data_IF_452599431063
#
_entry.id   IF_452599431063
#
_cell.length_a   1.000
_cell.length_b   1.000
_cell.length_c   1.000
_cell.angle_alpha   90.00
_cell.angle_beta   90.00
_cell.angle_gamma   90.00
#
_symmetry.space_group_name_H-M   'P 1'
#
loop_
_entity.id
_entity.type
_entity.pdbx_description
1 polymer ?
#
# COMPACT_ATOMS: atom_id res chain seq x y z
N UNK A 1 7.04 4.29 3.41
CA UNK A 1 6.53 4.59 2.07
C UNK A 1 7.32 2.77 1.21
N UNK A 2 6.96 1.91 0.71
CA UNK A 2 7.43 0.88 -0.27
C UNK A 2 8.47 1.09 -1.05
N UNK A 3 7.53 2.44 -1.95
CA UNK A 3 8.08 2.79 -3.38
C UNK A 3 9.28 4.21 -3.51
N UNK A 4 10.23 4.03 -4.05
CA UNK A 4 11.30 4.67 -3.95
C UNK A 4 10.16 6.05 -5.04
N UNK A 5 9.81 5.66 -6.10
CA UNK A 5 9.00 6.31 -7.00
C UNK A 5 7.39 6.55 -7.29
N UNK A 6 6.92 7.43 -7.64
CA UNK A 6 5.35 7.29 -7.49
C UNK A 6 4.72 6.59 -8.55
N UNK A 7 3.89 5.70 -8.68
CA UNK A 7 3.40 4.81 -8.91
C UNK A 7 2.35 5.31 -10.14
N UNK A 8 2.76 5.03 -11.52
CA UNK A 8 1.81 5.19 -12.65
C UNK A 8 0.90 4.30 -13.09
N UNK A 9 -0.09 4.18 -12.65
CA UNK A 9 -1.27 2.95 -13.00
C UNK A 9 -1.88 3.09 -14.51
N UNK A 10 -1.87 2.38 -15.32
CA UNK A 10 -1.94 1.65 -15.93
C UNK A 10 -3.43 0.74 -15.92
N UNK A 11 -4.66 1.82 -15.83
CA UNK A 11 -5.57 1.72 -15.51
C UNK A 11 -6.76 1.74 -16.43
N UNK A 12 -7.43 0.93 -17.89
CA UNK A 12 -8.08 1.61 -18.48
C UNK A 12 -9.78 1.31 -17.82
N UNK A 13 -9.91 0.00 -16.91
CA UNK A 13 -11.21 -0.24 -16.30
C UNK A 13 -11.49 0.76 -14.84
N UNK A 14 -10.38 1.40 -14.58
CA UNK A 14 -10.49 2.46 -13.49
C UNK A 14 -10.73 1.58 -12.28
N UNK A 15 -10.36 0.68 -12.06
CA UNK A 15 -9.77 -0.09 -10.76
C UNK A 15 -8.79 0.43 -9.90
N UNK A 16 -7.57 0.63 -10.08
CA UNK A 16 -6.95 1.06 -9.45
C UNK A 16 -7.59 3.07 -8.57
N UNK A 17 -7.61 3.87 -9.72
CA UNK A 17 -8.55 5.06 -9.16
C UNK A 17 -9.61 4.83 -8.46
N UNK A 18 -10.23 3.68 -8.27
CA UNK A 18 -11.78 3.79 -7.23
C UNK A 18 -10.54 2.71 -5.98
N UNK A 19 -9.40 1.84 -6.25
CA UNK A 19 -9.17 1.81 -4.80
C UNK A 19 -8.41 2.70 -4.37
N UNK A 20 -7.35 3.44 -4.92
CA UNK A 20 -7.07 4.65 -4.50
C UNK A 20 -7.83 5.46 -3.70
N UNK A 21 -8.72 5.77 -3.93
CA UNK A 21 -9.64 7.25 -3.73
C UNK A 21 -10.42 6.47 -2.60
N UNK A 22 -10.63 4.94 -2.65
CA UNK A 22 -11.13 4.44 -1.13
C UNK A 22 -10.04 4.37 -0.27
N UNK A 23 -9.24 4.42 -0.28
CA UNK A 23 -7.73 3.71 0.37
C UNK A 23 -7.59 5.02 1.02
N UNK A 24 -7.44 6.43 0.30
CA UNK A 24 -7.04 7.55 0.52
C UNK A 24 -8.48 8.38 1.49
N UNK A 25 -9.38 8.10 1.43
CA UNK A 25 -10.66 7.81 2.14
C UNK A 25 -10.34 9.17 3.49
N UNK A 26 -10.01 8.56 4.52
CA UNK A 26 -10.10 8.98 5.60
C UNK A 26 -8.82 9.99 5.63
N UNK A 27 -7.75 9.72 5.05
CA UNK A 27 -6.57 11.22 4.86
C UNK A 27 -6.98 12.25 4.09
N UNK A 28 -7.85 12.15 3.81
CA UNK A 28 -8.20 12.95 2.04
C UNK A 28 -7.17 12.54 0.98
N UNK A 29 -8.34 12.88 -0.46
CA UNK A 29 -7.45 12.51 -1.70
C UNK A 29 -7.61 13.65 -2.53
N UNK A 30 -7.18 15.15 -2.92
CA UNK A 30 -7.11 15.52 -4.03
C UNK A 30 -7.06 15.32 -5.42
N UNK A 31 -8.13 15.33 -6.23
CA UNK A 31 -7.95 14.45 -7.36
C UNK A 31 -8.06 15.56 -8.43
N UNK A 32 -7.18 15.21 -9.20
CA UNK A 32 -7.10 16.84 -10.36
C UNK A 32 -6.35 15.90 -12.13
N UNK A 33 -6.50 16.99 -12.33
CA UNK A 33 -6.33 16.55 -14.29
C UNK A 33 -5.13 17.17 -14.88
N UNK A 34 -4.38 17.35 -15.73
CA UNK A 34 -3.96 17.74 -16.04
C UNK A 34 -4.20 19.03 -16.95
N UNK A 35 -5.80 18.70 -17.66
CA UNK A 35 -6.60 19.66 -18.76
C UNK A 35 -6.49 20.63 -17.20
N UNK A 36 -6.47 20.87 -15.78
CA UNK A 36 -7.36 21.83 -15.00
C UNK A 36 -6.50 22.87 -15.01
N UNK A 37 -6.99 24.22 -15.23
CA UNK A 37 -6.02 25.35 -14.68
C UNK A 37 -5.06 25.10 -13.29
N UNK A 38 -5.95 24.99 -12.52
CA UNK A 38 -5.75 24.74 -11.11
C UNK A 38 -4.44 23.74 -10.54
N UNK A 39 -4.43 22.67 -11.59
CA UNK A 39 -4.30 21.48 -11.16
C UNK A 39 -2.50 21.97 -10.06
N UNK A 40 -1.43 23.02 -10.38
CA UNK A 40 -0.39 23.00 -9.84
C UNK A 40 -0.39 23.56 -8.64
N UNK A 41 -1.74 24.15 -9.22
CA UNK A 41 -1.66 25.03 -6.94
C UNK A 41 -2.59 24.11 -6.38
N UNK A 42 -3.45 22.90 -6.90
CA UNK A 42 -3.66 21.86 -6.14
C UNK A 42 -2.42 21.15 -5.74
N UNK A 43 -1.72 21.08 -6.52
CA UNK A 43 -0.25 19.39 -6.29
C UNK A 43 0.81 20.43 -5.13
N UNK A 44 0.85 21.97 -5.18
CA UNK A 44 1.72 22.48 -4.39
C UNK A 44 0.78 22.68 -2.67
N UNK A 45 -0.24 22.92 -2.86
CA UNK A 45 -1.45 22.70 -1.11
C UNK A 45 -1.08 21.38 -0.62
N UNK A 46 -0.82 20.22 -1.98
CA UNK A 46 -0.70 18.83 -1.26
C UNK A 46 0.86 18.49 -1.07
N UNK A 47 2.07 18.93 -1.61
CA UNK A 47 2.82 19.02 -1.54
C UNK A 47 3.26 20.12 0.29
N UNK A 48 2.52 20.72 0.23
CA UNK A 48 3.30 21.88 1.45
C UNK A 48 2.26 21.09 3.01
N UNK A 49 0.88 20.96 2.46
CA UNK A 49 0.39 19.85 3.65
C UNK A 49 0.09 18.90 4.04
N UNK A 50 0.91 17.52 3.29
CA UNK A 50 0.93 16.52 3.20
C UNK A 50 0.01 15.56 2.65
N UNK A 51 -0.82 16.04 2.36
CA UNK A 51 -2.36 15.19 1.57
C UNK A 51 -2.06 14.88 0.36
N UNK A 52 -2.33 13.84 0.19
CA UNK A 52 -3.07 12.91 -1.02
C UNK A 52 -3.04 13.51 -2.06
N UNK A 53 -2.26 13.57 -3.53
CA UNK A 53 -2.75 13.78 -4.40
C UNK A 53 -3.07 12.59 -5.39
N UNK A 54 -4.03 12.95 -6.59
CA UNK A 54 -4.31 11.70 -7.18
C UNK A 54 -4.25 12.21 -8.97
N UNK A 55 -3.61 12.52 -9.79
CA UNK A 55 -3.51 12.95 -11.12
C UNK A 55 -4.05 11.64 -12.05
N UNK A 56 -5.48 12.19 -12.67
CA UNK A 56 -5.90 11.56 -13.77
C UNK A 56 -5.66 11.62 -15.06
N UNK A 57 -5.96 10.32 -15.95
CA UNK A 57 -5.82 10.35 -17.08
C UNK A 57 -4.37 11.33 -18.22
N UNK A 58 -3.25 10.40 -17.36
CA UNK A 58 -2.39 11.18 -17.48
C UNK A 58 -1.83 10.35 -19.56
N UNK A 59 -1.58 11.14 -20.26
CA UNK A 59 -0.79 11.33 -21.73
C UNK A 59 0.07 10.41 -21.56
N UNK A 60 1.17 9.96 -22.70
CA UNK A 60 1.82 9.62 -22.64
C UNK A 60 3.36 10.63 -22.37
N UNK A 61 3.01 11.89 -22.87
CA UNK A 61 4.20 13.06 -22.01
C UNK A 61 3.15 13.66 -20.68
N UNK A 62 4.64 13.37 -19.98
CA UNK A 62 4.09 14.25 -18.80
C UNK A 62 4.34 16.13 -18.82
N UNK A 63 3.90 16.54 -18.06
CA UNK A 63 4.26 17.91 -17.86
C UNK A 63 5.71 17.89 -17.12
N UNK A 64 6.70 18.94 -17.73
CA UNK A 64 7.95 19.32 -16.97
C UNK A 64 7.63 19.74 -15.83
N UNK A 65 6.50 20.64 -15.20
CA UNK A 65 6.44 21.02 -13.80
C UNK A 65 6.37 19.96 -12.92
N UNK A 66 5.81 18.69 -13.27
CA UNK A 66 5.95 17.84 -12.27
C UNK A 66 6.87 17.32 -11.95
N UNK A 67 8.51 17.51 -12.83
CA UNK A 67 9.42 16.95 -12.93
C UNK A 67 10.55 16.79 -11.20
N UNK A 68 10.03 17.73 -10.29
CA UNK A 68 10.76 18.26 -9.03
C UNK A 68 9.97 17.43 -8.60
N UNK A 69 8.72 16.60 -8.52
CA UNK A 69 7.69 16.19 -7.74
C UNK A 69 8.32 14.91 -7.67
N UNK A 70 8.26 14.52 -8.99
CA UNK A 70 8.57 13.03 -9.46
C UNK A 70 10.23 12.31 -9.27
N UNK A 71 11.05 13.04 -9.16
CA UNK A 71 12.26 12.83 -8.97
C UNK A 71 12.57 13.30 -7.35
N UNK A 72 11.78 13.93 -6.59
CA UNK A 72 12.17 14.39 -4.97
C UNK A 72 13.27 15.55 -5.21
N UNK A 73 13.08 16.23 -5.86
CA UNK A 73 14.16 17.26 -5.62
C UNK A 73 13.96 18.14 -4.80
N UNK A 74 13.99 17.25 -3.55
CA UNK A 74 13.86 18.79 -2.36
C UNK A 74 15.56 18.67 -1.91
N UNK A 75 15.34 20.09 -1.07
CA UNK A 75 16.79 20.88 -0.86
C UNK A 75 15.88 21.46 0.70
N UNK A 76 17.61 21.49 0.99
CA UNK A 76 17.39 22.03 3.05
C UNK A 76 17.41 23.55 2.52
N UNK A 77 16.69 24.38 3.29
CA UNK A 77 16.56 25.34 2.96
C UNK A 77 16.03 26.30 4.59
N UNK A 78 16.81 27.00 5.49
CA UNK A 78 16.30 27.71 6.41
C UNK A 78 15.77 26.07 7.77
N UNK A 79 16.91 25.44 7.73
CA UNK A 79 16.23 24.18 8.24
C UNK A 79 14.89 23.25 8.42
N UNK A 80 14.90 24.15 6.93
CA UNK A 80 13.33 23.30 6.69
C UNK A 80 13.66 22.39 5.03
N UNK A 81 12.76 21.48 4.65
CA UNK A 81 12.85 20.35 3.68
C UNK A 81 12.39 21.48 2.47
N UNK A 82 12.90 21.71 1.46
CA UNK A 82 12.31 22.82 0.81
C UNK A 82 11.79 21.77 -0.78
N UNK A 83 10.94 21.76 -1.76
CA UNK A 83 10.67 22.31 -3.09
C UNK A 83 10.37 22.82 -4.15
N UNK A 84 10.84 23.11 -5.31
CA UNK A 84 10.48 23.98 -6.19
C UNK A 84 9.70 23.41 -6.88
N UNK A 85 8.53 23.83 -7.04
CA UNK A 85 7.42 22.87 -7.99
C UNK A 85 6.87 24.64 -9.19
N UNK A 86 7.06 24.41 -10.45
CA UNK A 86 6.76 25.88 -10.97
C UNK A 86 7.59 26.83 -10.70
N UNK A 87 7.08 27.85 -10.37
CA UNK A 87 8.19 28.91 -10.23
C UNK A 87 8.03 28.98 -8.61
N UNK A 88 7.83 28.32 -7.75
CA UNK A 88 7.16 28.78 -6.15
C UNK A 88 8.29 27.25 -5.24
N UNK A 89 8.97 28.21 -4.80
CA UNK A 89 9.73 27.56 -3.56
C UNK A 89 8.79 26.99 -2.17
N UNK A 90 8.45 25.67 -2.11
CA UNK A 90 7.47 25.62 -1.17
C UNK A 90 7.95 24.81 0.01
N UNK A 91 7.51 24.30 1.22
CA UNK A 91 8.01 23.40 2.25
C UNK A 91 7.31 22.32 1.57
N UNK A 92 8.41 20.93 2.06
CA UNK A 92 7.96 19.78 1.32
C UNK A 92 7.45 18.96 2.67
N UNK A 93 5.97 18.51 3.05
CA UNK A 93 5.89 17.81 3.80
C UNK A 93 6.14 16.06 3.59
N UNK A 94 6.34 15.15 4.80
CA UNK A 94 7.25 13.94 4.41
C UNK A 94 6.32 13.11 4.38
N UNK A 95 5.01 13.17 4.59
CA UNK A 95 3.62 12.50 4.43
C UNK A 95 2.92 12.81 3.06
N UNK A 96 3.36 13.61 2.26
CA UNK A 96 2.77 13.49 0.73
C UNK A 96 3.01 12.60 -0.06
N UNK A 97 1.79 12.20 -0.53
CA UNK A 97 1.69 11.16 -1.38
C UNK A 97 1.04 11.51 -3.08
N UNK A 98 1.62 11.02 -3.59
CA UNK A 98 1.12 11.46 -5.12
C UNK A 98 1.02 9.94 -6.08
N UNK A 99 -0.12 9.81 -6.46
CA UNK A 99 -0.53 8.74 -7.30
C UNK A 99 -0.72 8.99 -8.40
N UNK A 100 -0.60 8.52 -9.34
CA UNK A 100 -0.62 8.47 -11.44
C UNK A 100 -1.74 7.92 -11.79
N UNK A 101 -2.70 8.14 -12.88
CA UNK A 101 -3.66 6.73 -13.72
C UNK A 101 -3.67 7.36 -15.15
N UNK A 102 -3.80 6.16 -16.12
CA UNK A 102 -4.19 6.76 -17.00
C UNK A 102 -4.89 5.75 -17.67
N UNK A 103 -5.58 6.24 -18.33
CA UNK A 103 -6.80 5.09 -19.28
C UNK A 103 -6.30 4.71 -20.72
N UNK A 104 -5.19 4.78 -20.85
CA UNK A 104 -4.54 4.00 -22.29
C UNK A 104 -4.43 2.83 -22.20
N UNK A 105 -4.65 2.01 -22.76
CA UNK A 105 -4.85 0.35 -22.81
C UNK A 105 -2.83 0.02 -22.99
N UNK A 106 -2.77 0.97 -23.85
CA UNK A 106 -0.98 0.26 -23.99
C UNK A 106 -0.51 1.69 -24.41
N UNK A 107 -0.27 2.58 -23.30
CA UNK A 107 0.61 3.67 -23.41
C UNK A 107 1.80 3.32 -23.76
N UNK A 108 2.65 4.12 -24.72
CA UNK A 108 3.97 4.14 -25.30
C UNK A 108 4.54 5.39 -24.72
N UNK A 109 5.36 4.89 -23.54
CA UNK A 109 5.86 5.88 -22.38
C UNK A 109 7.28 5.72 -22.83
N UNK A 110 7.96 7.10 -23.29
CA UNK A 110 9.63 7.15 -23.48
C UNK A 110 10.28 6.82 -22.28
N UNK A 111 11.44 6.23 -22.51
CA UNK A 111 12.37 5.73 -21.66
C UNK A 111 12.58 6.85 -20.39
N UNK A 112 12.41 7.97 -20.46
CA UNK A 112 12.46 9.18 -19.69
C UNK A 112 11.49 8.93 -18.69
N UNK A 113 10.43 8.03 -19.21
CA UNK A 113 9.02 8.71 -18.11
C UNK A 113 9.21 7.14 -17.07
N UNK A 114 9.89 6.29 -17.32
CA UNK A 114 10.17 4.83 -16.75
C UNK A 114 11.59 4.90 -15.84
N UNK A 115 12.39 5.91 -16.18
CA UNK A 115 13.17 6.39 -15.10
C UNK A 115 12.27 7.42 -13.69
N UNK A 116 11.22 7.93 -14.37
CA UNK A 116 10.85 9.28 -13.08
C UNK A 116 9.66 8.20 -12.26
N UNK A 117 9.13 7.54 -13.15
CA UNK A 117 8.13 6.89 -12.45
C UNK A 117 8.26 5.87 -11.92
N UNK A 118 7.27 4.58 -11.71
CA UNK A 118 6.72 3.55 -11.38
C UNK A 118 5.44 2.86 -11.84
N UNK A 119 5.62 2.20 -13.58
CA UNK A 119 4.75 1.60 -13.79
C UNK A 119 4.13 0.75 -13.53
N UNK A 120 2.99 0.75 -13.31
CA UNK A 120 2.44 -0.11 -12.47
C UNK A 120 1.05 -0.75 -13.57
N UNK A 121 0.99 -2.04 -14.03
CA UNK A 121 0.21 -2.22 -15.33
C UNK A 121 -0.79 -3.00 -13.98
N UNK A 122 -2.47 -2.46 -14.24
CA UNK A 122 -3.63 -2.87 -13.88
C UNK A 122 -5.02 -2.89 -14.95
N UNK A 123 -3.99 -3.41 -15.84
CA UNK A 123 -4.80 -3.74 -16.77
C UNK A 123 -5.34 -5.50 -16.35
N UNK A 124 -7.13 -5.54 -16.71
CA UNK A 124 -7.49 -6.91 -16.09
C UNK A 124 -7.35 -7.64 -16.73
N UNK A 125 -6.72 -8.84 -16.40
CA UNK A 125 -6.57 -10.15 -17.39
C UNK A 125 -8.24 -10.85 -17.42
N UNK A 126 -7.90 -11.89 -18.31
CA UNK A 126 -9.48 -12.70 -18.54
C UNK A 126 -9.50 -13.58 -17.39
N UNK A 127 -8.46 -14.08 -17.26
CA UNK A 127 -7.95 -15.24 -15.60
C UNK A 127 -8.51 -13.97 -14.79
N UNK A 128 -7.82 -12.71 -14.34
CA UNK A 128 -8.72 -11.85 -13.07
C UNK A 128 -10.08 -11.49 -13.23
N UNK A 129 -10.45 -11.44 -14.63
CA UNK A 129 -11.93 -11.18 -14.41
C UNK A 129 -12.84 -11.93 -14.38
N UNK A 130 -12.09 -13.39 -14.54
CA UNK A 130 -12.90 -14.81 -14.26
C UNK A 130 -13.07 -14.67 -12.58
N UNK A 131 -11.91 -14.62 -12.07
CA UNK A 131 -12.39 -14.63 -10.51
C UNK A 131 -12.32 -14.06 -9.85
N UNK A 132 -12.89 -13.04 -10.21
CA UNK A 132 -13.43 -11.78 -9.72
C UNK A 132 -15.63 -12.01 -10.00
N UNK A 133 -15.86 -12.76 -11.58
CA UNK A 133 -16.87 -12.80 -11.47
C UNK A 133 -17.36 -13.85 -10.49
N UNK A 134 -16.54 -14.81 -10.71
CA UNK A 134 -16.89 -16.33 -9.82
C UNK A 134 -17.18 -15.66 -8.26
N UNK A 135 -16.29 -14.66 -7.47
CA UNK A 135 -16.30 -14.22 -6.24
C UNK A 135 -17.39 -13.48 -6.04
N UNK A 136 -18.22 -12.83 -7.18
CA UNK A 136 -19.71 -11.81 -7.12
C UNK A 136 -20.56 -13.41 -7.15
N UNK A 137 -20.53 -14.12 -8.31
CA UNK A 137 -21.75 -14.70 -8.03
C UNK A 137 -21.82 -16.15 -7.27
N UNK A 138 -20.58 -16.60 -6.48
CA UNK A 138 -21.02 -17.23 -5.03
C UNK A 138 -21.09 -16.55 -4.46
N UNK A 139 -20.95 -15.03 -4.09
CA UNK A 139 -21.35 -14.92 -2.62
C UNK A 139 -23.14 -14.07 -3.13
N UNK A 140 -23.63 -14.18 -4.28
CA UNK A 140 -24.96 -13.83 -4.33
C UNK A 140 -25.60 -15.56 -4.27
N UNK A 141 -25.16 -16.52 -5.18
CA UNK A 141 -26.36 -17.90 -5.29
C UNK A 141 -25.61 -18.48 -3.65
N UNK A 142 -24.43 -18.37 -3.11
CA UNK A 142 -24.04 -19.29 -2.06
C UNK A 142 -23.74 -18.09 -0.88
N UNK A 143 -24.15 -17.27 -0.27
CA UNK A 143 -23.70 -16.85 0.54
C UNK A 143 -22.91 -17.04 1.87
N UNK A 144 -23.65 -18.49 2.05
CA UNK A 144 -23.48 -19.38 2.95
C UNK A 144 -21.73 -19.33 3.12
N UNK A 145 -21.47 -20.34 1.94
CA UNK A 145 -20.19 -20.14 1.71
C UNK A 145 -18.94 -18.71 1.46
N UNK A 146 -19.49 -17.34 1.16
CA UNK A 146 -18.92 -16.69 0.74
C UNK A 146 -18.61 -16.35 2.49
N UNK A 147 -20.01 -16.43 3.56
CA UNK A 147 -19.31 -16.39 4.55
C UNK A 147 -18.45 -16.93 5.46
N UNK A 148 -18.76 -18.52 5.05
CA UNK A 148 -17.53 -19.24 5.91
C UNK A 148 -15.80 -18.56 5.49
N UNK A 149 -15.93 -19.00 3.59
CA UNK A 149 -14.62 -18.15 3.49
C UNK A 149 -13.92 -16.81 4.30
N UNK A 150 -14.53 -15.92 4.37
CA UNK A 150 -14.10 -14.94 5.00
C UNK A 150 -14.25 -14.74 6.40
N UNK A 151 -15.00 -15.72 6.94
CA UNK A 151 -14.91 -15.94 8.77
C UNK A 151 -13.30 -16.96 8.58
N UNK A 152 -12.85 -17.67 7.79
CA UNK A 152 -11.92 -18.34 7.54
C UNK A 152 -11.03 -17.16 7.09
N UNK A 153 -10.78 -16.60 6.72
CA UNK A 153 -9.56 -15.66 5.83
C UNK A 153 -8.92 -14.69 7.02
N UNK A 154 -10.56 -13.88 7.78
CA UNK A 154 -10.01 -13.34 9.36
C UNK A 154 -10.13 -14.40 10.28
N UNK A 155 -10.06 -15.30 10.67
CA UNK A 155 -9.48 -15.94 11.78
C UNK A 155 -8.08 -16.55 11.08
N UNK A 156 -7.46 -16.98 9.82
CA UNK A 156 -6.19 -17.20 9.56
C UNK A 156 -5.61 -15.71 9.91
N UNK A 157 -6.24 -14.71 9.51
CA UNK A 157 -5.09 -13.24 9.82
C UNK A 157 -4.81 -13.22 10.86
N UNK A 158 -6.30 -13.68 11.81
CA UNK A 158 -5.72 -13.37 13.57
C UNK A 158 -4.67 -14.29 13.74
N UNK A 159 -4.79 -15.27 13.39
CA UNK A 159 -3.77 -16.53 13.90
C UNK A 159 -2.27 -16.58 13.53
N UNK A 160 -2.16 -15.81 12.72
CA UNK A 160 -0.87 -15.10 11.97
C UNK A 160 -0.36 -13.95 12.69
N UNK A 161 -1.36 -13.61 13.18
CA UNK A 161 -1.50 -11.78 14.12
C UNK A 161 -0.56 -12.86 15.72
N UNK A 162 -1.13 -13.01 16.28
CA UNK A 162 -1.01 -14.08 17.13
C UNK A 162 0.29 -14.69 17.52
N UNK A 163 0.55 -15.93 16.20
CA UNK A 163 2.03 -16.25 16.13
C UNK A 163 3.03 -15.45 16.44
N UNK A 164 2.88 -14.00 15.81
CA UNK A 164 3.51 -13.28 15.66
C UNK A 164 3.96 -12.30 16.67
N UNK A 165 2.63 -12.26 17.82
CA UNK A 165 2.94 -11.77 18.66
C UNK A 165 3.49 -12.52 19.71
N UNK A 166 3.60 -14.25 19.31
CA UNK A 166 4.24 -14.85 20.45
C UNK A 166 5.44 -14.45 20.16
N UNK A 167 5.78 -15.25 18.58
CA UNK A 167 7.24 -14.50 18.17
C UNK A 167 8.12 -13.33 18.91
N UNK A 168 7.23 -11.98 18.94
CA UNK A 168 7.88 -11.28 19.55
C UNK A 168 8.09 -11.29 21.18
N UNK A 169 7.17 -11.77 21.71
CA UNK A 169 7.20 -11.86 23.22
C UNK A 169 8.14 -12.90 23.28
N UNK A 170 8.43 -13.74 22.90
CA UNK A 170 9.50 -14.90 22.86
C UNK A 170 11.10 -13.92 22.62
N UNK A 171 10.79 -13.37 21.76
CA UNK A 171 12.49 -12.25 21.59
C UNK A 171 12.59 -11.41 22.68
N UNK A 172 11.84 -10.79 23.15
CA UNK A 172 11.24 -9.97 24.26
C UNK A 172 12.46 -10.86 25.49
N UNK A 173 11.46 -11.51 25.69
CA UNK A 173 12.27 -12.90 27.12
C UNK A 173 13.37 -13.10 27.12
N UNK A 174 14.03 -13.73 25.85
CA UNK A 174 15.06 -13.60 25.15
C UNK A 174 16.58 -12.64 26.00
N UNK A 175 16.04 -11.61 25.20
CA UNK A 175 16.38 -10.11 25.18
C UNK A 175 16.65 -9.64 26.45
N UNK A 176 15.47 -9.86 27.21
CA UNK A 176 15.42 -9.34 28.18
C UNK A 176 16.47 -10.08 29.96
N UNK A 177 16.06 -11.37 29.55
CA UNK A 177 16.58 -12.24 30.45
C UNK A 177 18.45 -11.89 30.85
N UNK A 178 18.42 -11.91 31.90
CA UNK A 178 20.14 -11.31 32.44
C UNK A 178 20.27 -12.33 33.47
N UNK A 179 21.87 -13.00 32.82
CA UNK A 179 22.02 -14.30 33.60
C UNK A 179 21.98 -15.69 32.89
N UNK A 180 21.96 -16.76 33.52
CA UNK A 180 21.51 -17.96 33.08
C UNK A 180 20.25 -18.61 33.02
N UNK A 181 19.82 -18.18 31.75
CA UNK A 181 18.36 -18.58 31.05
C UNK A 181 17.94 -19.71 32.01
N UNK A 182 18.52 -20.75 32.19
CA UNK A 182 18.33 -21.89 32.97
C UNK A 182 17.67 -21.91 34.21
N UNK A 183 18.37 -20.78 34.75
CA UNK A 183 17.77 -20.36 36.26
C UNK A 183 15.91 -19.88 35.50
N UNK A 184 15.66 -18.63 35.20
CA UNK A 184 14.65 -17.94 35.11
C UNK A 184 13.23 -19.36 34.52
N UNK A 185 12.58 -19.59 35.56
CA UNK A 185 11.23 -20.89 35.40
C UNK A 185 10.29 -19.79 34.80
N UNK A 186 10.15 -18.86 35.01
CA UNK A 186 9.06 -18.13 34.42
C UNK A 186 9.14 -18.29 32.92
N UNK A 187 10.59 -17.57 32.02
CA UNK A 187 10.70 -17.88 31.08
C UNK A 187 10.61 -19.03 30.86
N UNK A 188 11.34 -20.21 31.17
CA UNK A 188 11.11 -21.83 30.61
C UNK A 188 9.16 -22.06 30.20
N UNK A 189 8.66 -21.47 31.67
CA UNK A 189 7.38 -22.16 31.28
C UNK A 189 5.86 -21.29 30.19
N UNK A 190 6.87 -20.06 30.22
CA UNK A 190 6.23 -18.96 29.00
C UNK A 190 6.58 -19.46 27.44
N UNK A 191 8.15 -19.81 27.33
CA UNK A 191 8.73 -20.89 26.29
C UNK A 191 7.86 -21.99 26.07
N UNK A 192 7.21 -22.78 27.03
CA UNK A 192 6.96 -23.97 26.81
C UNK A 192 5.71 -23.87 26.33
N UNK A 193 4.64 -23.06 26.90
CA UNK A 193 3.07 -22.57 26.68
C UNK A 193 3.54 -21.72 25.41
N UNK A 194 4.05 -20.92 25.05
CA UNK A 194 4.35 -20.90 23.57
C UNK A 194 4.00 -21.33 22.57
N UNK A 195 5.45 -22.54 22.83
CA UNK A 195 5.75 -23.38 21.97
C UNK A 195 4.24 -24.57 21.41
N UNK A 196 3.66 -24.65 23.05
CA UNK A 196 2.22 -25.65 22.44
C UNK A 196 1.11 -24.93 21.35
N UNK A 197 0.93 -23.41 22.06
CA UNK A 197 0.27 -22.58 21.34
C UNK A 197 0.36 -22.52 20.01
N UNK A 198 1.82 -22.19 19.71
CA UNK A 198 2.41 -21.86 18.58
C UNK A 198 2.12 -23.21 17.49
N UNK A 199 2.37 -24.39 17.92
CA UNK A 199 2.30 -25.49 17.08
C UNK A 199 0.81 -25.72 16.59
N UNK A 200 -0.45 -25.48 17.40
CA UNK A 200 -1.63 -25.75 17.45
C UNK A 200 -2.05 -24.37 16.57
N UNK A 201 -1.35 -23.36 16.38
CA UNK A 201 -2.01 -22.51 15.48
C UNK A 201 -1.22 -22.79 14.11
N UNK A 202 -0.32 -23.19 14.48
CA UNK A 202 0.82 -23.85 12.90
C UNK A 202 -0.30 -25.28 12.04
N UNK A 203 -0.97 -25.71 12.98
CA UNK A 203 -1.20 -27.06 12.49
C UNK A 203 -2.91 -26.26 11.54
N UNK A 204 -3.93 -25.41 12.46
CA UNK A 204 -4.80 -24.82 12.21
C UNK A 204 -5.01 -24.01 10.90
N UNK A 205 -3.42 -22.92 11.38
CA UNK A 205 -3.08 -22.36 9.60
C UNK A 205 -2.53 -23.24 8.43
N UNK A 206 -1.88 -24.10 8.21
CA UNK A 206 -1.69 -25.07 7.22
C UNK A 206 -3.23 -26.25 6.88
N UNK A 207 -3.96 -26.47 7.43
CA UNK A 207 -5.43 -27.20 7.19
C UNK A 207 -6.41 -25.67 6.88
N UNK A 208 -6.49 -24.57 7.48
CA UNK A 208 -7.16 -23.18 6.06
C UNK A 208 -6.80 -23.22 4.76
N UNK A 209 -5.02 -23.11 4.90
CA UNK A 209 -4.59 -22.93 3.82
C UNK A 209 -4.59 -23.63 2.81
N UNK A 210 -5.38 -25.46 3.20
CA UNK A 210 -5.56 -26.52 2.44
C UNK A 210 -7.19 -26.06 1.77
N UNK A 211 -8.21 -25.96 2.00
CA UNK A 211 -9.35 -25.65 2.20
C UNK A 211 -9.69 -24.22 1.47
N UNK A 212 -8.69 -22.92 1.22
CA UNK A 212 -8.65 -22.12 0.68
C UNK A 212 -8.76 -22.19 -0.49
#
# INVERSE_FOLDING_TARGET
>A
ANARRWPLMIDPQGQANKWVKNMEREHGLDVVKLSEKDFLRTLENGVRFGRAVLLENIGETLDAALEPILLKQTFKQGGSIMIKVGENVIPYHQDFRFYMTTKYRNPHYAPEVSVKVSLLNFFVTMEGLEEQLLGITVTEERPDLSEAKNQLVVNNAKMKKELKEIEDKILFMLSNSQGNILDDEELINTLAQSKVTSNDIQEKVAIAEKTE
#
